data_IF_277269078676
#
_entry.id   IF_277269078676
#
_cell.length_a   1.000
_cell.length_b   1.000
_cell.length_c   1.000
_cell.angle_alpha   90.00
_cell.angle_beta   90.00
_cell.angle_gamma   90.00
#
_symmetry.space_group_name_H-M   'P 1'
#
loop_
_entity.id
_entity.type
_entity.pdbx_description
1 polymer ?
#
# COMPACT_ATOMS: atom_id res chain seq x y z
N UNK A 1 29.60 3.87 -18.44
CA UNK A 1 28.23 4.35 -18.02
C UNK A 1 27.90 5.33 -17.21
N UNK A 2 27.23 6.16 -17.63
CA UNK A 2 27.54 7.60 -16.41
C UNK A 2 26.39 6.83 -14.92
N UNK A 3 26.89 7.19 -14.02
CA UNK A 3 26.06 6.76 -13.09
C UNK A 3 24.69 7.48 -12.77
N UNK A 4 24.62 8.68 -12.68
CA UNK A 4 23.38 8.89 -13.24
C UNK A 4 22.38 8.33 -14.13
N UNK A 5 22.79 7.79 -15.24
CA UNK A 5 21.91 7.18 -16.48
C UNK A 5 21.64 5.61 -15.52
N UNK A 6 22.68 4.87 -14.80
CA UNK A 6 22.19 4.02 -14.02
C UNK A 6 21.26 3.62 -13.30
N UNK A 7 21.38 4.76 -12.32
CA UNK A 7 20.42 5.35 -11.73
C UNK A 7 18.81 5.40 -12.01
N UNK A 8 18.75 6.17 -13.14
CA UNK A 8 17.66 6.59 -13.33
C UNK A 8 16.95 4.97 -13.98
N UNK A 9 17.89 4.48 -14.76
CA UNK A 9 17.36 3.12 -15.51
C UNK A 9 16.85 2.19 -14.53
N UNK A 10 17.28 2.08 -13.14
CA UNK A 10 17.25 1.07 -12.39
C UNK A 10 15.35 1.56 -11.24
N UNK A 11 15.25 3.03 -11.27
CA UNK A 11 14.23 3.85 -10.53
C UNK A 11 13.26 2.90 -12.03
N UNK A 12 13.12 3.14 -12.97
CA UNK A 12 12.03 3.30 -14.06
C UNK A 12 11.89 1.35 -13.99
N UNK A 13 13.14 0.83 -13.93
CA UNK A 13 12.57 -0.79 -14.26
C UNK A 13 12.16 -1.30 -13.01
N UNK A 14 12.29 -0.64 -11.78
CA UNK A 14 11.73 -0.50 -10.48
C UNK A 14 9.71 -0.84 -10.27
N UNK A 15 9.89 0.42 -10.92
CA UNK A 15 8.41 1.02 -11.57
C UNK A 15 7.41 0.30 -12.38
N UNK A 16 8.02 0.03 -13.83
CA UNK A 16 7.87 -0.59 -14.50
C UNK A 16 7.87 -2.20 -14.14
N UNK A 17 8.37 -2.97 -13.30
CA UNK A 17 8.16 -4.13 -12.39
C UNK A 17 7.26 -4.57 -11.86
N UNK A 18 6.63 -3.64 -10.72
CA UNK A 18 6.05 -3.37 -10.07
C UNK A 18 4.56 -3.33 -10.76
N UNK A 19 4.73 -2.48 -11.75
CA UNK A 19 3.41 -2.84 -12.41
C UNK A 19 3.07 -3.72 -13.35
N UNK A 20 3.96 -4.55 -13.47
CA UNK A 20 3.71 -5.71 -14.43
C UNK A 20 3.28 -6.88 -13.72
N UNK A 21 4.10 -6.92 -12.11
CA UNK A 21 3.76 -7.94 -11.32
C UNK A 21 2.11 -7.77 -10.77
N UNK A 22 2.04 -6.46 -10.99
CA UNK A 22 0.37 -6.16 -10.21
C UNK A 22 -0.74 -6.66 -11.34
N UNK A 23 -0.11 -6.48 -12.44
CA UNK A 23 -1.27 -6.84 -14.15
C UNK A 23 -1.31 -8.12 -13.65
N UNK A 24 0.28 -8.74 -14.04
CA UNK A 24 -0.24 -10.06 -14.04
C UNK A 24 -0.73 -10.45 -12.35
N UNK A 25 -0.33 -10.25 -11.49
CA UNK A 25 -1.24 -10.71 -10.56
C UNK A 25 -3.02 -10.40 -10.40
N UNK A 26 -3.25 -9.53 -10.92
CA UNK A 26 -4.65 -8.98 -11.13
C UNK A 26 -5.43 -9.82 -12.15
N UNK A 27 -4.55 -10.12 -13.30
CA UNK A 27 -5.17 -11.11 -13.94
C UNK A 27 -5.54 -12.69 -13.28
N UNK A 28 -4.41 -13.06 -12.49
CA UNK A 28 -4.28 -14.33 -11.86
C UNK A 28 -5.84 -14.52 -10.70
N UNK A 29 -6.01 -13.65 -9.78
CA UNK A 29 -6.76 -13.39 -8.95
C UNK A 29 -8.37 -12.77 -9.09
N UNK A 30 -8.38 -12.06 -10.60
CA UNK A 30 -9.59 -12.38 -11.25
C UNK A 30 -10.34 -13.61 -12.20
N UNK A 31 -9.04 -14.27 -12.76
CA UNK A 31 -9.12 -15.47 -12.92
C UNK A 31 -9.64 -16.40 -12.27
N UNK A 32 -9.29 -16.47 -10.81
CA UNK A 32 -9.60 -17.59 -9.87
C UNK A 32 -10.44 -17.26 -9.22
N UNK A 33 -11.04 -15.97 -8.86
CA UNK A 33 -12.36 -15.45 -8.06
C UNK A 33 -13.59 -15.82 -9.11
N UNK A 34 -13.46 -15.52 -10.57
CA UNK A 34 -14.80 -15.84 -11.43
C UNK A 34 -14.90 -17.60 -10.98
N UNK A 35 -14.65 -18.72 -10.74
CA UNK A 35 -14.83 -19.92 -10.58
C UNK A 35 -15.66 -20.14 -9.16
N UNK A 36 -14.91 -18.78 -8.03
CA UNK A 36 -15.63 -18.81 -6.50
C UNK A 36 -16.65 -18.46 -7.00
N UNK A 37 -17.34 -17.49 -7.54
CA UNK A 37 -18.41 -16.73 -7.66
C UNK A 37 -19.60 -18.09 -8.69
N UNK A 38 -19.30 -18.62 -9.14
CA UNK A 38 -20.17 -19.14 -9.92
C UNK A 38 -20.15 -20.90 -9.94
N UNK A 39 -19.13 -21.49 -8.86
CA UNK A 39 -19.55 -22.79 -8.25
C UNK A 39 -18.93 -22.86 -7.05
N UNK A 40 -18.67 -21.73 -5.83
CA UNK A 40 -18.86 -22.45 -4.83
C UNK A 40 -17.19 -22.66 -4.06
N UNK A 41 -16.80 -22.83 -5.50
CA UNK A 41 -15.43 -23.24 -5.30
C UNK A 41 -13.97 -22.79 -5.82
N UNK A 42 -12.64 -22.58 -4.77
CA UNK A 42 -12.00 -22.57 -5.07
C UNK A 42 -10.59 -23.71 -5.12
N UNK A 43 -9.51 -23.61 -6.37
CA UNK A 43 -8.60 -24.15 -5.79
C UNK A 43 -6.89 -23.70 -5.38
N UNK A 44 -7.35 -22.15 -5.04
CA UNK A 44 -6.49 -21.32 -5.09
C UNK A 44 -6.55 -20.53 -3.94
N UNK A 45 -7.58 -20.42 -3.42
CA UNK A 45 -7.63 -19.63 -2.04
C UNK A 45 -7.22 -20.92 -0.56
N UNK A 46 -6.29 -20.04 0.29
CA UNK A 46 -5.94 -20.34 1.27
C UNK A 46 -7.38 -21.02 2.17
N UNK A 47 -7.41 -21.83 2.85
CA UNK A 47 -8.04 -22.46 4.03
C UNK A 47 -8.41 -21.44 4.83
N UNK A 48 -9.16 -19.81 4.63
CA UNK A 48 -9.78 -19.06 4.47
C UNK A 48 -11.21 -19.25 5.14
N UNK A 49 -11.60 -18.44 6.48
CA UNK A 49 -13.32 -18.30 6.46
C UNK A 49 -14.33 -17.70 5.74
N UNK A 50 -13.50 -16.78 4.82
CA UNK A 50 -14.30 -16.13 3.76
C UNK A 50 -13.79 -16.01 2.31
N UNK A 51 -13.32 -16.61 1.95
CA UNK A 51 -12.16 -17.01 0.59
C UNK A 51 -12.78 -15.74 -0.10
N UNK A 52 -14.14 -15.24 -0.47
CA UNK A 52 -14.50 -14.15 -1.30
C UNK A 52 -13.78 -12.66 -1.29
N UNK A 53 -13.52 -12.53 0.06
CA UNK A 53 -12.76 -11.60 0.99
C UNK A 53 -11.21 -11.61 0.82
N UNK A 54 -11.11 -12.98 0.66
CA UNK A 54 -9.44 -12.72 0.78
C UNK A 54 -9.21 -12.29 -0.89
N UNK A 55 -10.54 -12.86 -1.92
CA UNK A 55 -9.95 -12.39 -2.88
C UNK A 55 -10.19 -10.75 -3.63
N UNK A 56 -11.35 -10.36 -2.53
CA UNK A 56 -11.21 -8.61 -2.82
C UNK A 56 -10.45 -7.98 -2.35
N UNK A 57 -9.47 -8.26 -1.25
CA UNK A 57 -8.28 -7.94 -0.92
C UNK A 57 -6.96 -7.70 -1.47
N UNK A 58 -7.09 -8.89 -2.24
CA UNK A 58 -5.72 -9.20 -3.13
C UNK A 58 -5.85 -8.66 -4.73
N UNK A 59 -7.24 -8.34 -5.20
CA UNK A 59 -7.68 -7.97 -6.12
C UNK A 59 -7.51 -5.84 -5.71
N UNK A 60 -8.32 -5.78 -4.62
CA UNK A 60 -7.91 -4.13 -4.78
C UNK A 60 -6.19 -3.75 -4.14
N UNK A 61 -5.78 -4.26 -3.37
CA UNK A 61 -4.43 -4.30 -3.05
C UNK A 61 -3.45 -4.24 -4.55
N UNK A 62 -3.42 -5.61 -5.72
CA UNK A 62 -3.00 -4.98 -6.41
C UNK A 62 -2.95 -3.50 -7.68
N UNK A 63 -4.51 -3.73 -7.68
CA UNK A 63 -4.94 -2.31 -8.07
C UNK A 63 -4.55 -0.99 -7.71
N UNK A 64 -4.21 -1.11 -6.36
CA UNK A 64 -3.39 -0.24 -5.17
C UNK A 64 -2.05 0.25 -5.94
N UNK A 65 -1.71 -1.06 -5.96
CA UNK A 65 -0.01 -1.16 -6.21
C UNK A 65 0.40 -0.87 -7.79
N UNK A 66 -0.90 -1.11 -8.74
CA UNK A 66 -0.59 -0.75 -10.26
C UNK A 66 -1.14 0.82 -10.15
N UNK A 67 -1.57 1.32 -9.26
CA UNK A 67 -1.37 3.10 -9.33
C UNK A 67 -0.67 3.83 -8.95
N UNK A 68 -0.04 2.86 -7.57
CA UNK A 68 1.18 3.59 -7.07
C UNK A 68 2.66 3.71 -7.85
N UNK A 69 2.51 2.48 -8.74
CA UNK A 69 3.60 2.46 -9.97
C UNK A 69 3.59 3.42 -10.74
N UNK A 70 2.52 3.20 -11.36
CA UNK A 70 2.02 4.19 -12.23
C UNK A 70 2.17 6.01 -12.07
N UNK A 71 1.89 6.51 -10.75
CA UNK A 71 2.41 7.84 -9.82
C UNK A 71 3.66 8.01 -9.37
N UNK A 72 4.33 7.09 -9.26
CA UNK A 72 5.81 7.01 -8.95
C UNK A 72 6.76 7.29 -10.52
N UNK A 73 6.55 6.75 -11.68
CA UNK A 73 6.88 6.68 -12.95
C UNK A 73 6.54 8.10 -13.52
N UNK A 74 4.91 8.30 -13.02
CA UNK A 74 4.98 9.89 -13.13
C UNK A 74 5.69 11.04 -12.70
N UNK A 75 5.91 10.67 -11.57
CA UNK A 75 6.55 11.50 -10.43
C UNK A 75 8.38 11.33 -11.11
N UNK A 76 8.56 10.35 -11.53
CA UNK A 76 10.01 9.99 -11.99
C UNK A 76 10.19 10.87 -13.08
N UNK A 77 9.43 10.57 -14.23
CA UNK A 77 9.10 11.33 -15.51
C UNK A 77 9.09 12.88 -15.35
N UNK A 78 8.29 13.64 -14.35
CA UNK A 78 8.17 14.62 -14.12
C UNK A 78 9.63 15.55 -13.92
N UNK A 79 10.64 14.89 -12.67
CA UNK A 79 12.09 15.18 -11.78
C UNK A 79 12.55 15.15 -12.94
N UNK A 80 12.55 14.15 -14.12
CA UNK A 80 13.99 14.48 -15.03
C UNK A 80 13.74 15.64 -16.21
N UNK A 81 12.37 15.93 -16.38
CA UNK A 81 11.97 16.90 -17.49
C UNK A 81 12.32 18.23 -16.63
N UNK A 82 11.88 18.49 -15.36
CA UNK A 82 12.14 20.05 -14.83
C UNK A 82 13.65 20.14 -13.80
N UNK A 83 14.41 18.46 -13.14
CA UNK A 83 15.33 18.53 -12.18
C UNK A 83 14.78 18.98 -11.41
N UNK A 84 13.86 19.29 -10.71
CA UNK A 84 13.15 19.73 -9.35
C UNK A 84 11.83 19.83 -9.21
N UNK A 85 11.04 19.31 -7.92
CA UNK A 85 10.27 18.86 -7.94
C UNK A 85 8.97 19.87 -7.83
N UNK A 86 7.81 20.32 -8.51
CA UNK A 86 6.84 21.16 -8.61
C UNK A 86 5.80 20.90 -8.16
N UNK A 87 4.94 22.35 -7.89
CA UNK A 87 3.46 22.16 -7.01
C UNK A 87 2.64 20.97 -7.57
N UNK A 88 2.49 20.34 -9.18
CA UNK A 88 2.15 19.21 -9.31
C UNK A 88 2.67 18.00 -8.57
N UNK A 89 3.75 17.67 -8.17
CA UNK A 89 4.24 16.45 -8.03
C UNK A 89 4.52 16.63 -6.30
N UNK A 90 3.38 17.49 -5.82
CA UNK A 90 3.03 17.59 -4.43
C UNK A 90 1.70 16.77 -4.35
N UNK A 91 0.61 16.81 -5.60
CA UNK A 91 -0.49 16.02 -5.08
C UNK A 91 -0.20 15.07 -5.65
N UNK A 92 0.88 14.41 -6.36
CA UNK A 92 1.18 12.81 -7.03
C UNK A 92 1.79 12.25 -5.17
N UNK A 93 2.58 13.50 -4.56
CA UNK A 93 2.99 12.71 -3.59
C UNK A 93 1.60 12.25 -2.44
N UNK A 94 0.88 13.27 -2.33
CA UNK A 94 -0.41 13.04 -1.88
C UNK A 94 -1.32 11.39 -2.04
N UNK A 95 -1.48 11.54 -3.55
CA UNK A 95 -1.88 10.59 -4.35
C UNK A 95 -0.88 9.36 -3.75
N UNK A 96 -0.07 8.96 -3.65
CA UNK A 96 1.14 7.86 -3.03
C UNK A 96 0.42 8.12 -1.63
N UNK A 97 0.31 8.79 -1.05
CA UNK A 97 0.12 8.69 0.28
C UNK A 97 -0.92 8.17 0.90
N UNK A 98 -2.09 8.56 0.53
CA UNK A 98 -3.32 7.99 0.18
C UNK A 98 -3.40 6.64 0.09
N UNK A 99 -3.10 6.41 -0.96
CA UNK A 99 -3.04 4.80 -1.74
C UNK A 99 -2.01 4.08 -0.64
N UNK A 100 -1.23 4.35 0.18
CA UNK A 100 -0.05 3.93 1.03
C UNK A 100 -0.95 3.50 1.90
N UNK A 101 -1.94 4.47 3.22
CA UNK A 101 -2.98 4.29 3.85
C UNK A 101 -4.17 3.60 3.46
N UNK A 102 -4.84 3.59 2.25
CA UNK A 102 -5.67 2.90 1.73
C UNK A 102 -5.18 1.04 1.86
N UNK A 103 -3.53 0.93 1.59
CA UNK A 103 -3.36 -0.72 1.36
C UNK A 103 -2.94 -1.05 2.86
N UNK A 104 -2.53 0.03 3.98
CA UNK A 104 -2.51 -0.08 5.63
C UNK A 104 -3.99 -0.93 5.86
N UNK A 105 -5.19 -0.37 5.19
CA UNK A 105 -6.13 -0.34 5.97
C UNK A 105 -6.85 -1.24 5.25
N UNK A 106 -6.26 -1.92 4.42
CA UNK A 106 -6.73 -3.12 4.00
C UNK A 106 -5.80 -4.40 4.42
N UNK A 107 -4.68 -4.05 5.09
CA UNK A 107 -3.80 -5.13 5.90
C UNK A 107 -4.41 -5.13 7.04
N UNK A 108 -5.10 -3.94 8.06
CA UNK A 108 -5.81 -4.02 9.06
C UNK A 108 -7.30 -4.90 8.82
N UNK A 109 -7.85 -4.91 7.97
CA UNK A 109 -9.08 -5.86 7.78
C UNK A 109 -8.72 -6.94 7.23
N UNK A 110 -7.75 -7.21 6.44
CA UNK A 110 -7.33 -9.06 6.13
C UNK A 110 -6.78 -9.81 7.75
N UNK A 111 -6.03 -8.74 8.66
CA UNK A 111 -5.67 -9.11 10.20
C UNK A 111 -6.75 -9.36 10.88
N UNK A 112 -7.97 -8.80 10.51
CA UNK A 112 -8.98 -8.60 11.42
C UNK A 112 -9.93 -10.10 11.32
N UNK A 113 -9.87 -9.90 10.01
CA UNK A 113 -10.75 -11.40 9.70
C UNK A 113 -9.93 -12.56 9.77
N UNK A 114 -8.95 -12.89 9.68
CA UNK A 114 -8.14 -13.82 9.45
C UNK A 114 -8.14 -14.19 11.09
N UNK A 115 -7.82 -13.36 11.81
CA UNK A 115 -8.02 -13.15 13.42
C UNK A 115 -9.03 -13.75 14.34
N UNK A 116 -10.03 -13.50 13.39
CA UNK A 116 -11.75 -13.55 14.03
C UNK A 116 -11.93 -14.44 14.80
N UNK A 117 -11.48 -15.62 13.94
CA UNK A 117 -11.59 -17.20 14.77
C UNK A 117 -10.98 -17.10 16.42
N UNK A 118 -9.99 -16.36 16.51
CA UNK A 118 -9.18 -16.50 17.60
C UNK A 118 -9.83 -15.58 18.67
N UNK A 119 -10.72 -14.94 18.43
CA UNK A 119 -11.55 -14.42 19.25
C UNK A 119 -12.41 -15.50 19.76
N UNK A 120 -12.12 -15.86 21.18
CA UNK A 120 -12.87 -17.54 21.29
C UNK A 120 -14.07 -16.44 21.93
N UNK A 121 -15.14 -16.69 21.26
CA UNK A 121 -16.46 -15.11 21.58
C UNK A 121 -17.28 -15.91 23.20
N UNK A 122 -17.06 -17.77 22.59
CA UNK A 122 -17.20 -18.66 23.89
C UNK A 122 -16.43 -18.74 24.91
N UNK A 123 -15.37 -17.85 25.50
CA UNK A 123 -14.17 -17.64 26.21
C UNK A 123 -14.49 -16.31 26.83
N UNK A 124 -15.78 -15.09 26.58
CA UNK A 124 -15.69 -14.21 27.14
C UNK A 124 -16.87 -14.16 28.23
N UNK A 125 -16.36 -14.92 28.79
CA UNK A 125 -17.28 -15.21 30.53
C UNK A 125 -16.52 -14.33 31.74
N UNK A 126 -15.45 -13.58 31.50
CA UNK A 126 -14.91 -12.60 32.56
C UNK A 126 -14.12 -11.75 31.94
N UNK A 127 -14.08 -10.73 32.48
CA UNK A 127 -13.47 -9.59 32.22
C UNK A 127 -12.14 -9.41 31.52
N UNK A 128 -11.40 -10.42 32.67
CA UNK A 128 -9.84 -10.73 32.68
C UNK A 128 -9.58 -11.57 30.93
N UNK A 129 -10.74 -12.17 30.51
CA UNK A 129 -10.52 -13.49 29.58
C UNK A 129 -10.72 -12.08 28.17
N UNK A 130 -11.34 -11.12 28.55
CA UNK A 130 -12.09 -10.21 27.55
C UNK A 130 -10.82 -9.47 27.35
N UNK A 131 -10.48 -8.80 28.69
CA UNK A 131 -9.22 -8.13 28.20
C UNK A 131 -7.75 -8.44 27.46
N UNK A 132 -7.86 -9.84 27.95
CA UNK A 132 -6.26 -10.59 27.47
C UNK A 132 -6.74 -10.98 26.22
N UNK A 133 -7.62 -11.44 25.22
CA UNK A 133 -8.27 -11.47 23.95
C UNK A 133 -8.00 -10.45 23.05
N UNK A 134 -8.59 -9.14 23.37
CA UNK A 134 -8.61 -8.10 23.20
C UNK A 134 -6.77 -6.87 22.85
N UNK A 135 -6.14 -7.91 24.52
CA UNK A 135 -4.88 -7.31 24.11
C UNK A 135 -3.86 -7.88 22.88
N UNK A 136 -4.61 -9.35 23.28
CA UNK A 136 -3.82 -9.99 22.17
C UNK A 136 -4.03 -9.92 20.90
N UNK A 137 -5.36 -10.00 20.49
CA UNK A 137 -5.82 -9.20 19.13
C UNK A 137 -4.70 -7.94 18.64
N UNK A 138 -4.85 -7.04 19.44
CA UNK A 138 -4.13 -5.75 19.66
C UNK A 138 -3.03 -5.91 19.42
N UNK A 139 -1.73 -6.72 19.76
CA UNK A 139 -0.60 -7.05 19.69
C UNK A 139 -0.35 -7.84 18.51
N UNK A 140 -1.57 -8.77 18.16
CA UNK A 140 -1.31 -9.29 17.04
C UNK A 140 -1.52 -8.27 15.83
N UNK A 141 -2.51 -7.00 15.72
CA UNK A 141 -2.77 -6.15 15.06
C UNK A 141 -1.21 -5.03 14.65
N UNK A 142 -0.47 -4.97 15.73
CA UNK A 142 1.03 -4.00 16.26
C UNK A 142 2.12 -4.64 15.83
N UNK A 143 1.97 -5.72 16.43
CA UNK A 143 3.11 -6.90 15.87
C UNK A 143 3.26 -6.63 14.68
N UNK A 144 4.20 -6.02 13.61
CA UNK A 144 4.96 -6.11 12.27
C UNK A 144 4.68 -7.24 11.81
N UNK A 145 3.88 -8.49 11.98
CA UNK A 145 3.43 -9.49 10.92
C UNK A 145 3.03 -9.45 9.79
N UNK A 146 2.17 -8.48 9.62
CA UNK A 146 1.57 -8.33 8.38
C UNK A 146 1.88 -6.88 7.63
N UNK A 147 2.02 -6.96 6.49
CA UNK A 147 2.22 -5.46 5.58
C UNK A 147 1.58 -4.35 5.85
N UNK A 148 0.57 -4.45 6.58
CA UNK A 148 0.39 -3.17 6.66
C UNK A 148 1.23 -2.00 7.83
N UNK A 149 1.98 -2.46 8.59
CA UNK A 149 3.10 -1.29 8.83
C UNK A 149 4.20 -1.05 8.13
N UNK A 150 4.67 -1.63 7.22
CA UNK A 150 5.18 -1.23 5.97
C UNK A 150 4.43 0.00 5.46
N UNK A 151 3.40 -0.36 4.75
CA UNK A 151 2.43 0.96 4.19
C UNK A 151 2.23 2.01 5.01
N UNK A 152 1.95 1.76 6.50
CA UNK A 152 2.18 2.92 7.23
C UNK A 152 3.12 3.96 7.21
N UNK A 153 4.79 2.73 7.50
CA UNK A 153 5.75 3.50 7.36
C UNK A 153 5.98 4.00 5.98
N UNK A 154 5.45 3.90 4.67
CA UNK A 154 5.59 4.48 3.33
C UNK A 154 5.20 5.71 3.21
N UNK A 155 3.53 5.43 3.62
CA UNK A 155 2.78 6.97 4.06
C UNK A 155 3.31 8.02 4.76
N UNK A 156 4.30 7.77 5.84
CA UNK A 156 5.13 8.55 6.83
C UNK A 156 6.01 9.20 5.92
N UNK A 157 6.47 8.21 5.30
CA UNK A 157 8.05 8.22 4.35
C UNK A 157 7.31 10.01 3.52
N UNK A 158 6.31 9.08 2.46
CA UNK A 158 6.14 9.79 1.82
C UNK A 158 5.67 11.43 2.03
N UNK A 159 4.58 11.18 3.39
CA UNK A 159 4.32 12.80 3.80
C UNK A 159 5.56 13.27 3.97
N UNK A 160 6.61 12.70 4.79
CA UNK A 160 8.03 13.65 5.31
C UNK A 160 8.25 14.42 4.12
N UNK A 161 8.92 13.51 2.99
CA UNK A 161 9.01 13.73 1.88
C UNK A 161 8.47 14.93 1.03
N UNK A 162 7.19 15.19 0.91
CA UNK A 162 6.24 16.17 0.56
C UNK A 162 6.35 17.24 1.84
N UNK A 163 6.55 17.41 2.98
CA UNK A 163 6.98 18.42 3.45
C UNK A 163 7.94 19.06 3.31
N UNK A 164 9.33 18.29 2.96
CA UNK A 164 10.21 19.05 2.56
C UNK A 164 10.23 19.60 1.00
N UNK A 165 9.27 18.93 0.28
CA UNK A 165 9.14 19.74 -0.84
C UNK A 165 8.46 21.03 -1.00
N UNK A 166 7.71 21.53 -0.17
CA UNK A 166 6.84 22.11 0.29
C UNK A 166 8.17 23.37 0.56
N UNK A 167 8.66 23.23 1.98
CA UNK A 167 9.63 24.03 2.18
C UNK A 167 10.41 24.61 1.19
N UNK A 168 11.26 23.40 0.29
CA UNK A 168 11.71 23.87 -0.49
C UNK A 168 11.38 24.73 -1.78
N UNK A 169 10.23 24.56 -2.23
CA UNK A 169 9.26 25.75 -3.31
C UNK A 169 9.01 27.23 -2.11
N UNK A 170 8.66 27.03 -1.28
CA UNK A 170 8.56 28.38 -0.08
C UNK A 170 10.00 29.12 -0.40
N UNK A 171 10.94 28.47 -0.12
CA UNK A 171 12.25 29.16 0.15
C UNK A 171 13.18 29.89 -1.52
N UNK A 172 12.41 28.65 -2.43
CA UNK A 172 12.17 29.12 -3.94
C UNK A 172 11.57 30.40 -4.10
N UNK A 173 10.55 30.41 -4.07
CA UNK A 173 9.12 31.53 -3.76
C UNK A 173 10.10 32.79 -3.86
N UNK A 174 10.45 32.55 -1.98
CA UNK A 174 11.05 34.13 -1.25
C UNK A 174 12.12 34.78 -2.48
N UNK A 175 13.26 33.88 -2.62
CA UNK A 175 14.39 34.21 -3.76
C UNK A 175 13.83 34.38 -4.87
N UNK A 176 13.12 34.07 -5.82
CA UNK A 176 11.88 34.44 -6.78
C UNK A 176 11.49 36.17 -6.43
N UNK A 177 10.99 36.07 -5.34
CA UNK A 177 10.10 37.58 -4.81
C UNK A 177 11.50 38.79 -4.85
N UNK A 178 12.36 38.51 -4.26
CA UNK A 178 13.62 39.25 -3.95
C UNK A 178 14.59 39.84 -5.18
N UNK A 179 14.65 39.07 -6.30
CA UNK A 179 14.95 39.38 -7.11
C UNK A 179 14.03 40.40 -8.13
#
# INVERSE_FOLDING_TARGET
MNKYRQNNLLIALIGWGAILFSAEALIYYTRWFLPLLTSGHSFVAPPVNIPELWFMLMIGSNLIFLAVGMLLLRLHRKYLKSGYFEKDSLHILDWVTILSLCLAFLGVIQTIFENFNELHTEGWVSVWSTSNGLFRFFTRLLILKAPQTMYFLFAAIMWAVRQFVVQALNVKKENEAFI
#
